data_IF_299109008567
#
_entry.id   IF_299109008567
#
_cell.length_a   1.000
_cell.length_b   1.000
_cell.length_c   1.000
_cell.angle_alpha   90.00
_cell.angle_beta   90.00
_cell.angle_gamma   90.00
#
_symmetry.space_group_name_H-M   'P 1'
#
loop_
_entity.id
_entity.type
_entity.pdbx_description
1 polymer ?
#
# COMPACT_ATOMS: atom_id res chain seq x y z
N UNK A 1 51.59 35.36 -23.01
CA UNK A 1 50.37 35.60 -22.54
C UNK A 1 49.05 35.47 -22.82
N UNK A 2 48.63 34.92 -22.58
CA UNK A 2 46.71 34.57 -23.13
C UNK A 2 46.69 33.04 -23.35
N UNK A 3 46.92 32.01 -21.95
CA UNK A 3 45.96 30.87 -21.75
C UNK A 3 44.57 31.66 -22.05
N UNK A 4 43.44 31.10 -22.96
CA UNK A 4 42.24 31.40 -23.06
C UNK A 4 41.48 30.45 -22.20
N UNK A 5 40.97 30.70 -21.31
CA UNK A 5 40.26 29.88 -20.28
C UNK A 5 38.87 29.80 -21.60
N UNK A 6 39.11 28.54 -21.55
CA UNK A 6 37.37 27.65 -22.25
C UNK A 6 36.43 28.00 -21.13
N UNK A 7 35.74 29.06 -21.71
CA UNK A 7 33.92 29.57 -20.99
C UNK A 7 33.58 28.23 -21.01
N UNK A 8 32.71 27.34 -20.14
CA UNK A 8 31.62 25.92 -19.79
C UNK A 8 30.40 26.71 -20.50
N UNK A 9 30.73 25.60 -21.87
CA UNK A 9 29.68 25.47 -22.71
C UNK A 9 28.20 25.52 -21.62
N UNK A 10 27.26 26.87 -22.04
CA UNK A 10 25.84 26.44 -21.55
C UNK A 10 25.41 25.80 -22.24
N UNK A 11 25.58 24.13 -22.22
CA UNK A 11 24.45 23.47 -22.49
C UNK A 11 22.96 23.80 -22.55
N UNK A 12 22.23 24.24 -23.63
CA UNK A 12 21.12 24.71 -23.68
C UNK A 12 19.70 23.83 -23.16
N UNK A 13 19.00 24.09 -22.36
CA UNK A 13 18.03 23.12 -22.52
C UNK A 13 17.03 22.96 -23.30
N UNK A 14 17.52 21.93 -24.18
CA UNK A 14 16.96 21.41 -24.74
C UNK A 14 15.81 20.00 -24.79
N UNK A 15 14.92 19.65 -25.07
CA UNK A 15 14.10 17.99 -25.27
C UNK A 15 14.78 16.99 -25.75
N UNK A 16 14.77 15.62 -25.24
CA UNK A 16 15.60 14.84 -25.58
C UNK A 16 15.70 14.71 -26.90
N UNK A 17 16.19 14.39 -27.75
CA UNK A 17 16.23 14.15 -29.55
C UNK A 17 15.79 12.69 -29.56
N UNK A 18 15.03 12.45 -30.16
CA UNK A 18 13.94 11.42 -30.82
C UNK A 18 14.92 10.12 -30.70
N UNK A 19 15.95 10.10 -31.00
CA UNK A 19 17.46 9.27 -31.18
C UNK A 19 17.51 8.86 -30.14
N UNK A 20 17.17 9.69 -29.05
CA UNK A 20 17.91 9.40 -27.76
C UNK A 20 16.34 8.35 -26.82
N UNK A 21 15.72 8.81 -27.36
CA UNK A 21 13.97 8.52 -26.69
C UNK A 21 14.01 6.01 -26.84
N UNK A 22 13.84 5.71 -25.93
CA UNK A 22 13.30 4.11 -25.44
C UNK A 22 11.38 4.24 -26.47
N UNK A 23 11.29 4.08 -27.49
CA UNK A 23 10.31 3.92 -28.48
C UNK A 23 9.34 3.31 -27.84
N UNK A 24 9.60 2.24 -27.28
CA UNK A 24 8.42 0.82 -26.87
C UNK A 24 8.33 1.80 -25.45
N UNK A 25 8.82 2.05 -24.51
CA UNK A 25 9.03 2.81 -23.48
C UNK A 25 7.73 4.04 -23.83
N UNK A 26 8.29 4.61 -24.69
CA UNK A 26 6.58 6.13 -25.07
C UNK A 26 4.93 4.84 -25.32
N UNK A 27 5.33 3.94 -26.12
CA UNK A 27 4.32 3.15 -26.64
C UNK A 27 3.61 2.72 -25.66
N UNK A 28 3.94 2.11 -24.62
CA UNK A 28 3.25 1.27 -23.33
C UNK A 28 2.91 2.42 -21.94
N UNK A 29 3.75 3.73 -22.17
CA UNK A 29 3.17 5.05 -21.64
C UNK A 29 1.63 5.21 -22.12
N UNK A 30 1.35 5.49 -23.64
CA UNK A 30 0.26 5.99 -24.14
C UNK A 30 -0.78 5.21 -24.05
N UNK A 31 -0.46 3.55 -24.20
CA UNK A 31 -1.41 2.30 -23.92
C UNK A 31 -2.06 2.72 -22.59
N UNK A 32 -0.72 2.92 -21.73
CA UNK A 32 -1.39 2.72 -20.61
C UNK A 32 -2.09 3.80 -19.80
N UNK A 33 -1.62 4.81 -20.77
CA UNK A 33 -2.92 6.03 -20.19
C UNK A 33 -4.07 5.84 -20.56
N UNK A 34 -4.31 5.22 -21.69
CA UNK A 34 -5.46 4.86 -22.54
C UNK A 34 -6.38 4.17 -21.16
N UNK A 35 -5.91 3.00 -20.97
CA UNK A 35 -6.38 1.75 -19.61
C UNK A 35 -6.81 2.81 -18.10
N UNK A 36 -5.77 3.37 -17.78
CA UNK A 36 -5.66 4.48 -16.88
C UNK A 36 -7.34 5.37 -16.67
N UNK A 37 -7.57 6.06 -18.05
CA UNK A 37 -8.39 6.83 -18.37
C UNK A 37 -9.97 6.10 -18.51
N UNK A 38 -9.78 4.41 -19.11
CA UNK A 38 -11.13 3.59 -18.56
C UNK A 38 -11.21 3.10 -17.29
N UNK A 39 -10.16 3.35 -16.47
CA UNK A 39 -10.88 2.79 -14.84
C UNK A 39 -11.09 4.25 -14.38
N UNK A 40 -10.60 5.58 -14.33
CA UNK A 40 -11.31 7.00 -14.19
C UNK A 40 -12.56 7.10 -14.48
N UNK A 41 -13.65 6.38 -15.79
CA UNK A 41 -14.83 6.69 -15.83
C UNK A 41 -15.02 6.18 -15.07
N UNK A 42 -15.23 5.32 -14.00
CA UNK A 42 -15.65 4.57 -13.06
C UNK A 42 -15.68 5.23 -11.72
N UNK A 43 -14.61 6.14 -11.49
CA UNK A 43 -14.74 6.86 -10.51
C UNK A 43 -15.60 8.29 -10.71
N UNK A 44 -15.45 8.46 -12.18
CA UNK A 44 -16.38 9.51 -12.31
C UNK A 44 -18.40 9.20 -12.30
N UNK A 45 -18.73 7.79 -12.91
CA UNK A 45 -19.93 7.51 -12.42
C UNK A 45 -20.81 7.08 -11.08
N UNK A 46 -19.80 7.16 -9.57
CA UNK A 46 -20.14 7.10 -8.56
C UNK A 46 -19.52 7.60 -7.43
N UNK A 47 -20.38 7.57 -6.49
CA UNK A 47 -19.80 8.64 -5.39
C UNK A 47 -18.20 7.64 -5.03
N UNK A 48 -17.07 8.64 -4.86
CA UNK A 48 -16.06 8.04 -3.90
C UNK A 48 -16.18 6.76 -2.83
N UNK A 49 -17.22 7.54 -1.76
CA UNK A 49 -17.04 5.98 -1.11
C UNK A 49 -17.83 4.55 -1.45
N UNK A 50 -18.32 4.53 -2.26
CA UNK A 50 -18.99 3.26 -2.98
C UNK A 50 -17.21 2.60 -4.09
N UNK A 51 -16.51 3.44 -4.60
CA UNK A 51 -15.42 3.03 -4.70
C UNK A 51 -14.06 1.95 -4.39
N UNK A 52 -13.75 0.95 -5.00
CA UNK A 52 -13.76 -0.47 -4.27
C UNK A 52 -15.04 -1.64 -4.15
N UNK A 53 -15.71 -1.14 -4.59
CA UNK A 53 -16.66 -2.17 -4.15
C UNK A 53 -17.32 -2.93 -5.68
N UNK A 54 -16.69 -3.60 -6.19
CA UNK A 54 -16.86 -4.30 -7.12
C UNK A 54 -17.95 -3.51 -8.23
N UNK A 55 -18.49 -4.18 -9.29
CA UNK A 55 -19.46 -3.54 -10.13
C UNK A 55 -20.87 -3.33 -9.04
N UNK A 56 -21.18 -2.02 -9.86
CA UNK A 56 -22.79 -1.82 -9.45
C UNK A 56 -23.68 -2.75 -8.98
N UNK A 57 -24.68 -3.09 -8.32
CA UNK A 57 -25.87 -3.62 -8.33
C UNK A 57 -26.64 -2.89 -9.11
N UNK A 58 -27.34 -4.48 -9.95
CA UNK A 58 -28.72 -3.79 -10.63
C UNK A 58 -28.31 -3.43 -12.56
N UNK A 59 -26.98 -3.33 -12.80
CA UNK A 59 -26.45 -2.73 -14.12
C UNK A 59 -27.63 -4.27 -15.04
N UNK A 60 -28.02 -3.90 -16.17
CA UNK A 60 -28.06 -4.80 -17.05
C UNK A 60 -27.48 -4.74 -18.78
N UNK A 61 -27.91 -5.69 -19.87
CA UNK A 61 -27.21 -4.89 -21.10
C UNK A 61 -25.74 -4.57 -21.08
N UNK A 62 -25.79 -3.21 -21.76
CA UNK A 62 -24.58 -3.01 -22.43
C UNK A 62 -23.83 -2.33 -20.78
N UNK A 63 -24.58 -1.73 -20.24
CA UNK A 63 -23.80 -1.10 -19.06
C UNK A 63 -23.21 -2.36 -18.03
N UNK A 64 -23.78 -3.44 -18.25
CA UNK A 64 -22.83 -4.27 -17.31
C UNK A 64 -21.91 -5.31 -17.80
N UNK A 65 -22.12 -5.56 -19.45
CA UNK A 65 -20.52 -5.54 -19.97
C UNK A 65 -19.66 -4.61 -20.03
N UNK A 66 -20.01 -3.08 -20.07
CA UNK A 66 -19.07 -2.10 -19.95
C UNK A 66 -18.61 -2.19 -18.49
N UNK A 67 -19.06 -2.28 -17.39
CA UNK A 67 -18.27 -2.31 -16.05
C UNK A 67 -17.58 -3.69 -16.00
N UNK A 68 -18.30 -5.23 -16.67
CA UNK A 68 -17.43 -6.28 -16.16
C UNK A 68 -16.14 -6.31 -16.84
N UNK A 69 -16.15 -5.57 -18.09
CA UNK A 69 -15.13 -5.42 -19.32
C UNK A 69 -14.14 -4.57 -18.35
N UNK A 70 -14.29 -3.35 -17.84
CA UNK A 70 -13.61 -2.51 -17.23
C UNK A 70 -12.99 -3.26 -15.87
N UNK A 71 -13.80 -4.08 -14.83
CA UNK A 71 -13.74 -4.45 -13.67
C UNK A 71 -12.29 -5.75 -14.26
N UNK A 72 -12.81 -6.49 -15.02
CA UNK A 72 -11.96 -7.52 -15.52
C UNK A 72 -10.47 -7.15 -16.17
N UNK A 73 -10.46 -6.60 -17.32
CA UNK A 73 -9.52 -5.79 -18.23
C UNK A 73 -9.14 -4.89 -17.87
N UNK A 74 -9.27 -4.08 -17.33
CA UNK A 74 -8.56 -2.73 -16.66
C UNK A 74 -8.34 -2.15 -15.79
N UNK A 75 -9.22 -2.57 -14.62
CA UNK A 75 -8.82 -2.41 -13.16
C UNK A 75 -7.85 -3.25 -12.79
N UNK A 76 -7.17 -2.18 -12.04
CA UNK A 76 -5.67 -3.48 -11.61
C UNK A 76 -4.94 -3.17 -12.34
N UNK A 77 -4.58 -3.35 -13.69
CA UNK A 77 -3.60 -3.63 -14.65
C UNK A 77 -2.77 -2.34 -15.10
N UNK A 78 -3.86 -1.34 -15.51
CA UNK A 78 -2.92 -0.39 -15.66
C UNK A 78 -2.20 0.71 -15.09
N UNK A 79 -2.53 0.88 -13.56
CA UNK A 79 -1.75 1.13 -12.75
C UNK A 79 -0.96 0.73 -12.20
N UNK A 80 -0.61 -0.77 -12.20
CA UNK A 80 0.43 -1.21 -12.17
C UNK A 80 1.88 -1.43 -13.29
N UNK A 81 1.12 -1.63 -14.42
CA UNK A 81 1.95 -1.12 -15.86
C UNK A 81 2.61 0.10 -15.72
N UNK A 82 1.39 1.25 -15.22
CA UNK A 82 1.84 2.62 -15.18
C UNK A 82 2.97 3.03 -13.81
N UNK A 83 3.15 2.37 -12.93
CA UNK A 83 3.86 2.31 -11.66
C UNK A 83 5.05 1.56 -12.20
N UNK A 84 5.34 0.54 -12.91
CA UNK A 84 6.45 0.17 -13.63
C UNK A 84 7.28 0.68 -14.32
N UNK A 85 6.31 1.32 -15.28
CA UNK A 85 6.96 2.54 -15.97
C UNK A 85 7.81 3.90 -15.58
N UNK A 86 6.75 4.30 -14.27
CA UNK A 86 7.21 5.13 -12.87
C UNK A 86 8.73 4.77 -12.96
N UNK A 87 9.09 3.49 -12.42
CA UNK A 87 10.08 2.97 -12.10
C UNK A 87 11.29 3.10 -13.33
N UNK A 88 10.66 2.88 -14.64
CA UNK A 88 11.76 2.91 -15.98
C UNK A 88 12.09 4.36 -16.09
N UNK A 89 11.32 5.10 -15.63
CA UNK A 89 11.34 6.78 -16.03
C UNK A 89 12.77 7.28 -15.30
N UNK A 90 12.58 6.72 -13.74
CA UNK A 90 13.09 7.57 -12.98
C UNK A 90 14.40 6.56 -13.23
N UNK A 91 14.75 5.03 -13.36
CA UNK A 91 16.07 4.45 -13.86
C UNK A 91 16.95 5.27 -14.95
N UNK A 92 15.61 5.94 -16.45
CA UNK A 92 16.50 6.43 -17.70
C UNK A 92 16.59 7.75 -16.84
N UNK A 93 16.56 8.21 -16.30
CA UNK A 93 16.66 9.61 -15.52
C UNK A 93 17.92 9.38 -14.42
N UNK A 94 18.09 8.41 -14.16
CA UNK A 94 19.44 8.47 -13.17
C UNK A 94 20.82 7.78 -14.32
N UNK A 95 20.63 6.72 -15.37
CA UNK A 95 21.74 6.19 -16.05
C UNK A 95 21.63 7.87 -16.65
N UNK A 96 21.19 8.33 -16.91
CA UNK A 96 21.50 10.03 -18.11
C UNK A 96 22.27 10.72 -17.05
N UNK A 97 22.27 10.72 -15.64
CA UNK A 97 22.59 11.63 -14.94
C UNK A 97 24.29 10.81 -14.80
N UNK A 98 24.16 9.59 -14.81
CA UNK A 98 25.55 9.22 -14.05
C UNK A 98 26.50 9.07 -15.33
N UNK A 99 25.98 9.08 -16.75
CA UNK A 99 26.78 8.70 -17.78
C UNK A 99 26.88 10.60 -18.42
N UNK A 100 26.46 11.63 -18.02
CA UNK A 100 26.50 12.92 -18.38
C UNK A 100 27.37 13.02 -16.90
N UNK A 101 27.89 12.52 -15.92
CA UNK A 101 28.43 13.11 -14.89
C UNK A 101 28.20 14.20 -13.88
N UNK A 102 26.21 14.01 -13.91
CA UNK A 102 25.78 15.56 -13.41
C UNK A 102 24.82 14.83 -12.03
N UNK A 103 25.14 15.53 -11.08
CA UNK A 103 24.51 15.42 -10.05
C UNK A 103 22.88 15.02 -10.54
N UNK A 104 22.27 13.95 -9.68
CA UNK A 104 20.83 13.40 -10.03
C UNK A 104 19.82 13.82 -8.85
N UNK A 105 20.58 13.89 -7.71
CA UNK A 105 19.14 13.57 -6.46
C UNK A 105 18.47 15.15 -6.57
N UNK A 106 19.65 16.48 -7.04
CA UNK A 106 18.62 17.86 -6.66
C UNK A 106 17.42 17.75 -8.07
N UNK A 107 17.69 17.61 -9.43
CA UNK A 107 16.63 17.62 -10.19
C UNK A 107 15.95 16.88 -9.82
N UNK A 108 15.65 15.48 -9.17
CA UNK A 108 14.76 14.15 -9.34
C UNK A 108 14.02 15.15 -7.93
N UNK A 109 14.78 15.23 -6.98
CA UNK A 109 13.99 15.84 -5.80
C UNK A 109 12.93 17.17 -6.31
N UNK A 110 12.89 17.47 -7.40
CA UNK A 110 12.42 19.15 -7.86
C UNK A 110 11.07 18.88 -8.38
N UNK A 111 11.38 17.67 -8.86
CA UNK A 111 10.13 16.41 -10.05
C UNK A 111 9.09 16.15 -9.45
N UNK A 112 9.93 15.47 -8.07
CA UNK A 112 8.69 14.81 -6.94
C UNK A 112 7.91 15.57 -5.75
N UNK A 113 8.46 17.34 -6.18
CA UNK A 113 8.35 17.95 -4.99
C UNK A 113 7.07 18.82 -6.02
N UNK A 114 7.49 19.07 -7.31
CA UNK A 114 6.40 19.34 -8.38
C UNK A 114 5.19 18.22 -8.41
N UNK A 115 5.60 16.79 -8.42
CA UNK A 115 4.44 15.90 -8.67
C UNK A 115 3.71 15.85 -7.42
N UNK A 116 4.27 16.22 -6.10
CA UNK A 116 3.20 15.86 -5.07
C UNK A 116 2.61 17.43 -4.67
N UNK A 117 3.03 18.68 -5.37
CA UNK A 117 2.14 19.82 -5.01
C UNK A 117 0.82 19.40 -6.69
N UNK A 118 1.15 19.29 -7.52
CA UNK A 118 0.68 18.70 -8.75
C UNK A 118 -0.77 18.07 -8.11
N UNK A 119 -0.41 16.64 -7.25
CA UNK A 119 -1.22 15.70 -7.19
C UNK A 119 -2.24 16.40 -6.29
N UNK A 120 -1.64 17.11 -5.20
CA UNK A 120 -2.07 17.57 -3.99
C UNK A 120 -3.25 18.69 -4.36
N UNK A 121 -2.87 19.94 -5.52
CA UNK A 121 -3.75 20.72 -6.01
C UNK A 121 -4.67 19.97 -7.00
N UNK A 122 -4.47 18.63 -7.84
CA UNK A 122 -5.56 18.06 -8.88
C UNK A 122 -6.36 17.09 -7.72
N UNK A 123 -5.81 16.72 -6.64
CA UNK A 123 -7.06 16.23 -5.56
C UNK A 123 -7.73 17.12 -5.18
N UNK A 124 -7.22 18.21 -4.60
CA UNK A 124 -8.29 18.97 -3.81
C UNK A 124 -9.15 20.11 -4.63
N UNK A 125 -8.72 20.73 -5.85
CA UNK A 125 -9.80 21.17 -7.02
C UNK A 125 -10.36 20.59 -8.52
N UNK A 126 -10.11 19.41 -8.63
CA UNK A 126 -10.35 18.63 -9.77
C UNK A 126 -10.89 17.33 -9.28
N UNK A 127 -10.25 16.29 -8.87
CA UNK A 127 -10.80 14.91 -8.75
C UNK A 127 -9.69 14.62 -7.41
N UNK A 128 -10.14 13.26 -6.54
CA UNK A 128 -10.32 12.79 -5.65
C UNK A 128 -9.55 11.63 -5.74
N UNK A 129 -9.33 11.10 -6.90
CA UNK A 129 -8.85 9.80 -7.28
C UNK A 129 -7.59 9.86 -7.74
N UNK A 130 -6.74 11.19 -6.93
CA UNK A 130 -5.26 11.21 -7.54
C UNK A 130 -3.90 10.47 -7.12
N UNK A 131 -3.70 9.76 -8.42
CA UNK A 131 -2.32 8.81 -8.05
C UNK A 131 -1.09 9.77 -7.82
N UNK A 132 -0.66 10.84 -8.48
CA UNK A 132 0.46 11.79 -8.61
C UNK A 132 0.91 11.94 -7.27
N UNK A 133 -0.02 12.25 -6.13
CA UNK A 133 0.63 12.22 -4.93
C UNK A 133 1.15 10.73 -4.15
N UNK A 134 0.75 9.60 -4.19
CA UNK A 134 0.58 8.85 -4.08
C UNK A 134 2.38 8.36 -4.40
N UNK A 135 2.01 8.69 -5.91
CA UNK A 135 3.18 8.07 -6.69
C UNK A 135 4.58 9.10 -5.97
N UNK A 136 4.43 10.62 -5.87
CA UNK A 136 5.57 11.63 -4.96
C UNK A 136 5.85 11.06 -3.91
N UNK A 137 4.66 10.37 -2.88
CA UNK A 137 5.52 9.62 -1.76
C UNK A 137 6.50 8.38 -2.04
N UNK A 138 6.02 7.28 -2.85
CA UNK A 138 6.55 6.29 -3.65
C UNK A 138 8.40 6.62 -3.73
N UNK A 139 8.18 8.01 -5.00
CA UNK A 139 9.22 7.99 -5.16
C UNK A 139 10.62 8.49 -4.07
N UNK A 140 9.81 9.39 -3.15
CA UNK A 140 10.53 9.49 -2.19
C UNK A 140 11.22 8.53 -1.22
N UNK A 141 10.12 7.79 -0.89
CA UNK A 141 10.47 6.23 -0.60
C UNK A 141 11.88 5.64 -0.64
N UNK A 142 11.41 5.58 -2.40
CA UNK A 142 12.49 4.68 -3.13
C UNK A 142 13.67 5.40 -3.21
N UNK A 143 13.96 6.69 -3.19
CA UNK A 143 15.05 7.40 -3.17
C UNK A 143 15.81 7.31 -1.41
N UNK A 144 14.57 6.96 -0.37
CA UNK A 144 15.24 6.43 0.66
C UNK A 144 15.98 4.80 0.75
N UNK A 145 15.44 4.16 0.10
CA UNK A 145 16.04 2.75 -0.56
C UNK A 145 17.05 2.51 -1.13
N UNK A 146 17.29 3.52 -2.00
CA UNK A 146 18.63 3.43 -2.48
C UNK A 146 19.78 4.38 -2.10
N UNK A 147 19.69 5.65 -1.05
CA UNK A 147 20.26 6.67 -0.70
C UNK A 147 20.20 6.89 0.14
N UNK A 148 19.26 6.33 1.25
CA UNK A 148 19.30 6.71 2.81
C UNK A 148 19.65 5.72 3.67
N UNK A 149 20.71 6.58 4.40
CA UNK A 149 21.67 6.06 5.25
C UNK A 149 21.03 5.02 6.84
N UNK A 150 21.64 4.35 7.31
CA UNK A 150 20.87 3.40 8.53
C UNK A 150 20.79 4.34 9.72
N UNK A 151 21.86 5.34 9.62
CA UNK A 151 21.72 6.41 10.74
C UNK A 151 20.54 7.58 10.57
N UNK A 152 20.25 7.66 9.42
CA UNK A 152 19.75 8.93 8.98
C UNK A 152 17.93 8.29 9.18
N UNK A 153 17.62 6.64 8.73
CA UNK A 153 16.74 5.80 8.62
C UNK A 153 15.92 5.55 9.96
N UNK A 154 17.03 5.62 10.97
CA UNK A 154 16.77 5.30 12.47
C UNK A 154 16.79 6.35 12.68
N UNK A 155 17.38 7.76 13.23
CA UNK A 155 16.81 8.77 13.28
C UNK A 155 15.38 9.10 13.46
N UNK A 156 15.20 9.28 11.69
CA UNK A 156 13.72 9.24 11.57
C UNK A 156 12.67 8.59 11.88
N UNK A 157 12.78 7.05 11.74
CA UNK A 157 12.26 6.62 12.94
C UNK A 157 11.86 6.73 14.34
N UNK A 158 12.51 6.94 14.89
CA UNK A 158 12.58 7.56 16.01
C UNK A 158 11.73 8.94 16.34
N UNK A 159 11.91 9.82 15.65
CA UNK A 159 11.18 11.32 15.41
C UNK A 159 9.98 10.65 15.54
N UNK A 160 9.76 9.89 13.70
CA UNK A 160 8.27 9.27 13.98
C UNK A 160 7.39 8.85 15.04
N UNK A 161 7.79 7.77 15.68
CA UNK A 161 7.54 7.19 16.73
C UNK A 161 7.27 8.11 17.87
N UNK A 162 8.39 9.28 18.08
CA UNK A 162 7.97 10.29 19.03
C UNK A 162 6.57 10.97 19.03
N UNK A 163 6.44 11.84 17.56
CA UNK A 163 5.57 12.23 16.94
C UNK A 163 4.35 11.44 17.11
N UNK A 164 4.31 10.22 17.21
CA UNK A 164 3.11 9.37 17.03
C UNK A 164 2.15 9.37 18.83
N UNK A 165 3.08 9.76 19.44
CA UNK A 165 2.96 10.36 21.28
C UNK A 165 2.21 11.40 20.98
N UNK A 166 2.12 12.33 20.34
CA UNK A 166 1.25 13.69 20.08
C UNK A 166 -0.38 13.45 19.35
N UNK A 167 -0.71 14.11 20.47
CA UNK A 167 -2.14 14.06 20.09
C UNK A 167 -2.81 14.35 18.84
N UNK A 168 -3.31 13.15 18.04
CA UNK A 168 -4.07 13.95 16.45
C UNK A 168 -2.67 13.08 15.10
N UNK A 169 -2.07 12.64 15.92
CA UNK A 169 -0.67 12.51 14.94
C UNK A 169 -0.35 11.47 14.77
N UNK A 170 -0.99 10.02 15.72
CA UNK A 170 -0.66 8.71 16.22
C UNK A 170 -1.00 7.47 14.99
N UNK A 171 -1.92 7.92 13.96
CA UNK A 171 -2.07 6.83 12.69
C UNK A 171 -1.63 7.17 11.93
N UNK A 172 -0.71 8.37 11.34
CA UNK A 172 -0.37 8.86 10.35
C UNK A 172 1.22 9.18 10.81
N UNK A 173 1.69 9.43 11.78
CA UNK A 173 3.23 8.95 12.49
C UNK A 173 3.32 7.49 12.68
N UNK A 174 2.19 6.16 13.06
CA UNK A 174 2.35 5.22 12.81
C UNK A 174 2.90 4.47 11.32
N UNK A 175 2.04 5.19 10.45
CA UNK A 175 2.51 4.50 9.08
C UNK A 175 3.57 4.59 8.42
N UNK A 176 3.33 5.95 8.52
CA UNK A 176 4.90 6.85 8.08
C UNK A 176 6.42 5.90 8.81
N UNK A 177 6.27 5.65 9.94
CA UNK A 177 7.62 4.83 10.92
C UNK A 177 7.84 3.85 10.16
N UNK A 178 6.10 2.95 9.89
CA UNK A 178 6.20 1.54 9.47
C UNK A 178 6.77 1.69 8.03
N UNK A 179 6.72 2.74 7.12
CA UNK A 179 7.16 2.48 5.90
C UNK A 179 8.57 2.86 5.55
N UNK A 180 9.08 3.74 6.67
CA UNK A 180 10.47 4.24 6.67
C UNK A 180 11.21 2.84 7.45
N UNK A 181 10.52 1.79 7.83
CA UNK A 181 11.20 0.74 8.73
C UNK A 181 11.25 -0.26 7.32
N UNK A 182 10.25 -0.63 6.71
CA UNK A 182 10.36 -1.20 5.23
C UNK A 182 10.93 -1.08 4.41
N UNK A 183 11.08 0.51 3.65
CA UNK A 183 11.85 0.79 3.19
C UNK A 183 13.87 0.82 3.65
N UNK A 184 14.31 0.81 5.07
CA UNK A 184 15.17 0.61 5.50
C UNK A 184 15.71 -1.03 5.10
N UNK A 185 14.32 -1.78 5.42
CA UNK A 185 14.91 -2.80 5.46
C UNK A 185 15.20 -3.46 4.16
N UNK A 186 14.45 -2.87 2.96
CA UNK A 186 14.60 -3.02 1.26
C UNK A 186 16.11 -2.39 1.10
N UNK A 187 16.42 -1.41 2.05
CA UNK A 187 17.85 -0.90 1.53
C UNK A 187 18.84 -1.49 2.53
N UNK A 188 18.60 -2.28 3.10
CA UNK A 188 19.48 -3.39 4.01
C UNK A 188 19.77 -4.28 2.55
N UNK A 189 18.84 -4.91 1.82
CA UNK A 189 19.37 -6.01 1.11
C UNK A 189 19.39 -5.68 -0.46
N UNK A 190 19.34 -4.75 -0.45
CA UNK A 190 20.03 -3.66 -2.08
C UNK A 190 21.35 -3.72 -1.62
N UNK A 191 22.21 -3.27 -0.19
CA UNK A 191 23.51 -3.12 0.03
C UNK A 191 24.27 -4.22 0.11
N UNK A 192 25.49 -4.14 -0.38
CA UNK A 192 26.64 -4.88 -0.16
C UNK A 192 27.02 -5.14 1.21
N UNK A 193 26.65 -6.02 2.12
CA UNK A 193 26.72 -5.58 3.54
C UNK A 193 27.67 -7.03 3.68
N UNK A 194 28.65 -6.11 4.90
CA UNK A 194 29.37 -7.37 5.38
C UNK A 194 28.90 -8.61 6.13
N UNK A 195 29.29 -9.87 5.67
CA UNK A 195 28.63 -11.06 6.90
C UNK A 195 28.80 -11.29 7.97
N UNK A 196 27.99 -10.56 8.79
CA UNK A 196 28.50 -11.19 10.32
C UNK A 196 28.82 -12.63 10.66
N UNK A 197 27.98 -13.56 9.69
CA UNK A 197 27.86 -15.04 10.09
C UNK A 197 27.57 -15.27 8.21
N UNK A 198 27.35 -16.85 8.69
CA UNK A 198 27.35 -17.38 6.85
C UNK A 198 25.88 -17.02 6.22
N UNK A 199 25.20 -15.82 7.16
CA UNK A 199 24.00 -15.59 6.96
C UNK A 199 23.88 -14.03 6.37
N UNK A 200 23.25 -13.07 5.45
CA UNK A 200 23.11 -12.19 5.33
C UNK A 200 22.15 -11.33 6.14
N UNK A 201 22.14 -10.12 6.73
CA UNK A 201 22.18 -9.52 7.90
C UNK A 201 20.11 -9.45 7.26
N UNK A 202 19.71 -9.14 6.35
CA UNK A 202 18.31 -9.33 5.59
C UNK A 202 17.70 -10.99 6.12
N UNK A 203 18.27 -11.21 5.91
CA UNK A 203 18.08 -13.33 6.17
C UNK A 203 17.85 -13.07 7.83
N UNK A 204 18.88 -12.83 8.35
CA UNK A 204 19.13 -12.82 10.06
C UNK A 204 17.16 -12.33 10.69
N UNK A 205 17.26 -11.06 10.21
CA UNK A 205 15.77 -10.18 10.47
C UNK A 205 14.82 -10.83 10.61
N UNK A 206 15.01 -11.36 8.97
CA UNK A 206 13.63 -12.32 8.37
C UNK A 206 13.02 -13.72 9.17
N UNK A 207 14.61 -13.85 10.07
CA UNK A 207 14.53 -15.50 10.24
C UNK A 207 14.01 -15.23 11.69
N UNK A 208 14.70 -14.44 12.46
CA UNK A 208 14.19 -14.48 13.58
C UNK A 208 12.69 -13.63 14.04
N UNK A 209 12.33 -12.72 13.22
CA UNK A 209 11.01 -12.28 13.22
C UNK A 209 10.28 -13.87 12.90
N UNK A 210 10.18 -14.34 11.64
CA UNK A 210 9.63 -15.41 11.29
C UNK A 210 9.67 -16.15 12.44
N UNK A 211 10.60 -16.86 13.20
CA UNK A 211 10.85 -17.45 14.32
C UNK A 211 10.05 -17.45 15.49
N UNK A 212 10.39 -15.93 15.84
CA UNK A 212 9.23 -15.69 16.93
C UNK A 212 7.64 -16.04 16.92
N UNK A 213 6.91 -15.53 15.49
CA UNK A 213 5.92 -15.69 14.77
C UNK A 213 5.75 -17.09 14.82
N UNK A 214 6.51 -18.10 14.61
CA UNK A 214 6.34 -19.87 14.41
C UNK A 214 6.38 -20.13 15.97
N UNK A 215 6.54 -19.71 16.90
CA UNK A 215 6.92 -20.32 18.81
C UNK A 215 5.68 -19.51 18.82
N UNK A 216 5.05 -18.60 18.72
CA UNK A 216 3.94 -18.01 19.56
C UNK A 216 2.83 -18.63 18.42
N UNK A 217 2.70 -19.09 17.39
CA UNK A 217 1.80 -19.44 16.75
C UNK A 217 1.81 -20.81 17.15
N UNK A 218 2.87 -21.88 17.29
CA UNK A 218 2.64 -22.98 18.41
C UNK A 218 2.48 -23.60 19.39
N UNK A 219 2.69 -22.26 20.26
CA UNK A 219 2.21 -21.82 21.80
C UNK A 219 0.54 -22.42 22.13
N UNK A 220 0.27 -21.10 20.99
CA UNK A 220 -1.12 -21.01 20.89
C UNK A 220 -2.21 -21.89 20.47
N UNK A 221 -1.69 -22.47 19.42
CA UNK A 221 -2.31 -23.81 18.73
C UNK A 221 -2.40 -24.89 19.93
N UNK A 222 -0.79 -24.93 21.05
CA UNK A 222 -0.89 -26.68 21.42
C UNK A 222 -1.55 -26.20 22.67
N UNK A 223 -1.13 -24.86 23.23
CA UNK A 223 -1.74 -24.44 25.17
C UNK A 223 -3.19 -23.85 25.01
N UNK A 224 -3.78 -23.68 23.15
CA UNK A 224 -4.87 -23.28 23.63
C UNK A 224 -5.50 -21.78 24.19
N UNK A 225 -3.75 -21.23 24.27
CA UNK A 225 -3.83 -19.52 24.83
C UNK A 225 -4.20 -18.88 23.70
N UNK A 226 -4.86 -17.42 24.10
CA UNK A 226 -5.21 -16.47 23.20
C UNK A 226 -6.65 -16.65 22.43
N UNK A 227 -6.76 -15.81 21.93
CA UNK A 227 -8.22 -15.34 20.79
C UNK A 227 -7.64 -16.99 19.57
N UNK A 228 -8.63 -17.22 19.31
CA UNK A 228 -8.60 -18.43 18.20
C UNK A 228 -8.44 -17.66 17.07
N UNK A 229 -9.16 -16.82 16.55
CA UNK A 229 -8.64 -15.31 15.04
C UNK A 229 -7.69 -15.67 14.61
N UNK A 230 -6.24 -14.90 15.32
CA UNK A 230 -5.50 -14.48 15.02
C UNK A 230 -4.12 -15.69 15.51
N UNK A 231 -4.45 -16.98 15.20
CA UNK A 231 -3.59 -18.20 14.99
C UNK A 231 -3.21 -18.69 13.37
N UNK A 232 -4.14 -18.62 12.59
CA UNK A 232 -3.98 -19.09 11.83
C UNK A 232 -3.32 -17.69 10.83
N UNK A 233 -3.37 -16.19 10.75
CA UNK A 233 -2.81 -15.56 10.33
C UNK A 233 -1.24 -15.78 10.82
N UNK A 234 -1.23 -15.58 12.53
CA UNK A 234 0.45 -15.43 12.97
C UNK A 234 1.17 -16.48 12.37
N UNK A 235 0.81 -17.70 11.91
CA UNK A 235 1.09 -19.34 11.76
C UNK A 235 1.61 -19.08 9.74
N UNK A 236 0.69 -18.44 9.19
CA UNK A 236 0.79 -18.03 7.92
C UNK A 236 1.81 -17.09 7.65
N UNK A 237 2.22 -15.85 8.38
CA UNK A 237 2.58 -14.84 7.97
C UNK A 237 4.40 -15.47 8.77
N UNK A 238 4.47 -16.33 9.68
CA UNK A 238 5.58 -16.92 10.26
C UNK A 238 6.44 -17.37 9.26
N UNK A 239 5.49 -18.37 8.64
CA UNK A 239 6.07 -19.72 7.22
C UNK A 239 6.18 -18.44 6.59
N UNK A 240 5.73 -17.54 5.98
CA UNK A 240 5.71 -16.67 4.72
C UNK A 240 7.76 -15.99 5.20
N UNK A 241 7.43 -15.58 6.15
CA UNK A 241 8.72 -14.85 6.57
C UNK A 241 10.01 -15.75 6.80
N UNK A 242 10.05 -16.67 7.00
CA UNK A 242 10.66 -17.97 7.20
C UNK A 242 11.32 -18.45 5.78
N UNK A 243 10.09 -18.22 4.83
CA UNK A 243 10.67 -18.60 3.31
C UNK A 243 11.33 -17.60 2.55
N UNK A 244 11.08 -16.38 3.28
CA UNK A 244 11.05 -15.06 2.57
C UNK A 244 12.91 -14.79 3.19
N UNK A 245 13.21 -14.94 4.50
CA UNK A 245 14.70 -15.43 5.20
C UNK A 245 15.12 -16.66 4.09
N UNK A 246 14.91 -17.13 4.00
CA UNK A 246 15.59 -18.45 2.85
C UNK A 246 16.11 -18.37 1.41
N UNK A 247 14.98 -17.56 1.09
CA UNK A 247 15.09 -17.12 -0.17
C UNK A 247 16.03 -15.80 -0.63
N UNK A 248 15.66 -14.54 0.49
CA UNK A 248 16.57 -13.52 0.84
C UNK A 248 18.26 -13.87 0.96
N UNK A 249 18.75 -15.01 1.44
CA UNK A 249 19.91 -15.58 1.40
C UNK A 249 20.53 -16.23 0.55
N UNK A 250 19.73 -17.40 -0.32
CA UNK A 250 20.25 -18.07 -1.37
C UNK A 250 20.06 -17.75 -2.40
N UNK A 251 19.53 -16.51 -2.44
CA UNK A 251 18.98 -15.59 -4.10
C UNK A 251 19.67 -14.40 -3.85
N UNK A 252 20.87 -14.05 -3.14
CA UNK A 252 20.98 -12.92 -2.67
C UNK A 252 22.51 -12.04 -3.78
N UNK A 253 22.64 -12.95 -4.61
CA UNK A 253 23.72 -12.68 -5.83
C UNK A 253 23.06 -13.80 -6.79
N UNK A 254 23.62 -13.14 -8.13
CA UNK A 254 24.41 -11.83 -8.49
C UNK A 254 23.49 -10.40 -7.81
N UNK A 255 24.15 -9.40 -7.67
CA UNK A 255 23.93 -7.81 -7.31
C UNK A 255 23.00 -7.31 -8.43
N UNK A 256 23.01 -7.45 -9.36
CA UNK A 256 22.08 -7.00 -10.45
C UNK A 256 20.71 -7.06 -10.43
N UNK A 257 20.57 -8.74 -10.03
CA UNK A 257 19.09 -9.46 -10.31
C UNK A 257 18.32 -8.79 -8.73
N UNK A 258 18.83 -8.09 -7.81
CA UNK A 258 18.40 -7.46 -6.43
C UNK A 258 17.48 -6.80 -6.45
N UNK A 259 17.40 -5.95 -7.56
CA UNK A 259 16.42 -5.28 -7.46
C UNK A 259 14.83 -5.71 -8.38
N UNK A 260 14.93 -6.90 -9.21
CA UNK A 260 13.53 -7.26 -9.30
C UNK A 260 13.37 -8.47 -8.39
N UNK A 261 14.23 -8.70 -7.58
CA UNK A 261 14.11 -9.89 -6.74
C UNK A 261 13.34 -8.83 -5.63
N UNK A 262 13.69 -8.09 -4.88
CA UNK A 262 13.16 -7.18 -3.97
C UNK A 262 12.19 -6.64 -4.85
N UNK A 263 11.54 -5.99 -5.60
CA UNK A 263 10.43 -5.59 -5.99
C UNK A 263 9.21 -6.69 -6.61
N UNK A 264 9.67 -7.75 -7.14
CA UNK A 264 8.46 -9.02 -7.08
C UNK A 264 8.18 -9.25 -5.71
N UNK A 265 9.31 -9.68 -4.83
CA UNK A 265 8.99 -10.35 -3.57
C UNK A 265 8.05 -9.09 -2.37
N UNK A 266 7.90 -8.03 -2.98
CA UNK A 266 7.43 -6.64 -2.17
C UNK A 266 5.92 -7.33 -3.16
N UNK A 267 5.81 -7.24 -4.01
CA UNK A 267 4.24 -7.25 -4.68
C UNK A 267 3.73 -7.87 -3.98
N UNK A 268 4.39 -9.66 -4.69
CA UNK A 268 3.88 -11.14 -4.25
C UNK A 268 3.29 -11.36 -2.76
N UNK A 269 4.25 -10.24 -1.79
CA UNK A 269 4.27 -10.46 -0.40
C UNK A 269 2.72 -9.74 -0.09
N UNK A 270 2.47 -8.19 -0.59
CA UNK A 270 1.75 -8.01 -0.31
C UNK A 270 -0.09 -8.44 -0.91
N UNK A 271 0.51 -9.16 -2.16
CA UNK A 271 -0.81 -9.84 -2.87
C UNK A 271 -1.10 -11.29 -1.78
N UNK A 272 -0.22 -11.52 -1.61
CA UNK A 272 -0.71 -13.16 -0.90
C UNK A 272 -0.78 -12.13 0.48
N UNK A 273 -0.39 -11.54 1.23
CA UNK A 273 -1.23 -11.19 2.55
C UNK A 273 -2.16 -10.60 2.22
N UNK A 274 -3.07 -9.99 1.65
CA UNK A 274 -4.47 -9.60 1.14
C UNK A 274 -4.97 -11.15 0.70
N UNK A 275 -4.60 -11.83 0.13
CA UNK A 275 -5.22 -13.36 -0.16
C UNK A 275 -5.57 -14.14 1.00
N UNK A 276 -4.37 -13.97 1.82
CA UNK A 276 -4.27 -15.03 3.02
C UNK A 276 -5.84 -14.32 3.42
N UNK A 277 -5.40 -12.92 4.10
CA UNK A 277 -6.40 -11.53 5.15
C UNK A 277 -7.91 -12.09 4.12
N UNK A 278 -8.13 -11.83 3.21
CA UNK A 278 -9.52 -12.46 2.46
C UNK A 278 -9.99 -13.71 2.83
N UNK A 279 -9.33 -14.45 2.79
CA UNK A 279 -9.50 -15.71 2.78
C UNK A 279 -9.84 -16.43 3.97
N UNK A 280 -9.27 -15.84 5.07
CA UNK A 280 -9.72 -15.92 6.65
C UNK A 280 -10.91 -15.37 6.83
N UNK A 281 -10.84 -14.30 6.15
CA UNK A 281 -12.29 -13.13 6.30
C UNK A 281 -13.48 -13.92 5.22
N UNK A 282 -13.29 -14.98 4.54
CA UNK A 282 -13.99 -15.39 3.29
C UNK A 282 -14.75 -16.50 4.38
N UNK A 283 -13.45 -17.27 4.84
CA UNK A 283 -14.32 -19.04 5.43
C UNK A 283 -14.69 -18.63 6.74
N UNK A 284 -14.34 -17.67 8.36
CA UNK A 284 -14.84 -17.92 8.96
C UNK A 284 -16.53 -17.48 8.58
N UNK A 285 -17.24 -18.01 9.86
CA UNK A 285 -18.62 -17.74 9.74
C UNK A 285 -19.01 -16.40 10.21
N UNK A 286 -19.96 -15.48 9.64
CA UNK A 286 -20.44 -14.47 10.15
C UNK A 286 -21.23 -14.60 11.39
N UNK A 287 -20.47 -13.61 12.36
CA UNK A 287 -21.44 -13.16 13.81
C UNK A 287 -22.94 -12.21 13.29
N UNK A 288 -23.79 -13.00 14.06
CA UNK A 288 -25.25 -12.31 14.03
C UNK A 288 -25.20 -10.98 13.95
N UNK A 289 -25.55 -9.79 13.34
CA UNK A 289 -25.56 -8.86 13.62
C UNK A 289 -27.13 -8.51 14.16
N UNK A 290 -26.86 -8.54 15.91
CA UNK A 290 -27.77 -8.55 16.82
C UNK A 290 -28.48 -7.07 16.50
N UNK A 291 -30.01 -6.95 15.78
CA UNK A 291 -30.22 -5.18 15.41
C UNK A 291 -29.87 -4.42 16.64
N UNK A 292 -29.12 -3.29 16.34
CA UNK A 292 -28.96 -2.10 17.33
C UNK A 292 -30.75 -1.98 18.81
N UNK A 293 -31.56 -2.33 18.35
CA UNK A 293 -32.49 -2.28 19.38
C UNK A 293 -32.56 -3.23 20.75
N UNK A 294 -31.57 -4.54 20.46
CA UNK A 294 -31.73 -5.37 21.16
C UNK A 294 -30.39 -5.69 22.31
N UNK A 295 -29.54 -4.89 22.30
CA UNK A 295 -28.45 -4.78 23.13
C UNK A 295 -28.50 -3.37 24.18
N UNK A 296 -29.28 -3.48 25.30
CA UNK A 296 -29.64 -2.92 26.43
C UNK A 296 -28.25 -3.11 27.05
N UNK A 297 -27.37 -1.70 26.50
CA UNK A 297 -26.01 -2.10 26.86
C UNK A 297 -26.37 -1.58 28.37
N UNK A 298 -25.69 -2.43 29.39
CA UNK A 298 -26.05 -2.05 30.88
C UNK A 298 -25.08 -0.54 31.26
N UNK A 299 -26.11 0.30 32.08
CA UNK A 299 -25.65 1.41 32.06
C UNK A 299 -23.98 1.76 32.46
N UNK A 300 -23.42 0.47 32.91
CA UNK A 300 -22.30 0.35 33.17
C UNK A 300 -21.29 0.80 32.46
N UNK A 301 -21.52 -0.05 31.36
CA UNK A 301 -20.28 0.54 30.29
C UNK A 301 -20.13 1.75 29.57
N UNK A 302 -21.91 2.34 29.47
CA UNK A 302 -21.73 3.61 28.81
C UNK A 302 -21.41 4.84 29.85
N UNK A 303 -21.69 4.55 31.14
CA UNK A 303 -20.78 5.46 32.66
C UNK A 303 -19.24 5.50 32.26
N UNK A 304 -18.84 4.80 32.13
CA UNK A 304 -17.56 4.56 31.96
C UNK A 304 -16.42 5.08 30.81
N UNK A 305 -17.40 5.78 29.63
CA UNK A 305 -16.86 6.45 28.50
C UNK A 305 -17.34 7.82 28.96
N UNK A 306 -18.05 8.64 29.08
CA UNK A 306 -18.60 9.62 29.65
C UNK A 306 -18.01 10.77 30.93
N UNK A 307 -16.99 10.08 31.96
CA UNK A 307 -16.42 10.73 32.77
C UNK A 307 -15.73 11.92 32.54
N UNK A 308 -15.90 13.09 32.35
CA UNK A 308 -14.90 14.78 32.54
C UNK A 308 -14.13 14.34 33.63
N UNK A 309 -12.71 14.63 33.19
CA UNK A 309 -11.73 15.05 34.10
C UNK A 309 -11.92 16.26 34.69
N UNK A 310 -12.09 16.12 36.08
CA UNK A 310 -12.10 17.86 37.21
C UNK A 310 -12.49 17.78 38.56
N UNK A 311 -12.10 17.54 39.19
CA UNK A 311 -11.75 18.65 40.37
C UNK A 311 -11.40 17.77 41.58
N UNK A 312 -11.01 18.32 41.91
CA UNK A 312 -9.25 18.01 43.56
C UNK A 312 -10.43 17.59 44.76
N UNK A 313 -10.29 16.54 45.33
CA UNK A 313 -10.21 16.43 46.77
C UNK A 313 -8.82 16.01 47.44
N UNK A 314 -8.10 16.91 47.99
CA UNK A 314 -7.31 16.24 49.44
C UNK A 314 -7.50 15.34 49.73
N UNK A 315 -6.49 13.90 49.44
CA UNK A 315 -6.30 12.69 49.79
C UNK A 315 -5.86 12.42 51.41
N UNK A 316 -6.36 12.03 52.41
CA UNK A 316 -5.40 11.51 53.42
C UNK A 316 -4.38 10.33 53.02
N UNK A 317 -3.28 10.56 54.14
CA UNK A 317 -2.22 9.73 53.59
C UNK A 317 -2.51 8.50 54.05
N UNK A 318 -3.09 8.16 54.71
CA UNK A 318 -3.27 6.81 55.55
C UNK A 318 -4.67 5.59 55.39
N UNK A 319 -4.78 5.69 54.42
CA UNK A 319 -6.12 4.84 54.07
C UNK A 319 -6.04 4.03 52.59
N UNK A 320 -5.96 2.80 53.11
CA UNK A 320 -5.70 2.13 51.55
C UNK A 320 -6.74 2.45 50.29
N UNK A 321 -6.14 2.89 49.30
CA UNK A 321 -6.80 3.10 48.21
C UNK A 321 -8.10 1.85 47.70
N UNK A 322 -9.06 1.82 47.90
CA UNK A 322 -9.87 0.90 47.29
C UNK A 322 -9.75 0.65 45.52
N UNK A 323 -9.00 1.65 45.30
CA UNK A 323 -9.45 1.73 43.45
C UNK A 323 -8.17 0.83 42.95
N UNK A 324 -7.24 0.28 43.98
CA UNK A 324 -5.58 -0.08 43.16
C UNK A 324 -5.53 -1.97 43.37
N UNK A 325 -6.88 -2.47 43.15
CA UNK A 325 -6.85 -3.88 43.63
C UNK A 325 -8.53 -4.40 42.56
N UNK A 326 -8.19 -3.96 41.22
CA UNK A 326 -9.42 -4.46 40.15
C UNK A 326 -8.41 -4.51 39.17
N UNK A 327 -7.47 -5.62 38.42
CA UNK A 327 -6.95 -5.41 37.69
C UNK A 327 -8.33 -6.27 37.01
N UNK A 328 -8.84 -5.32 35.97
CA UNK A 328 -9.72 -5.47 35.28
C UNK A 328 -9.64 -6.84 34.48
N UNK A 329 -10.64 -7.86 34.73
CA UNK A 329 -10.63 -9.30 34.22
C UNK A 329 -10.76 -8.94 32.50
N UNK A 330 -9.97 -9.65 31.80
CA UNK A 330 -9.81 -9.27 30.06
C UNK A 330 -11.39 -9.55 29.76
N UNK A 331 -11.75 -8.69 29.03
CA UNK A 331 -13.34 -8.74 28.51
C UNK A 331 -13.35 -10.28 28.01
N UNK A 332 -14.48 -10.78 27.88
CA UNK A 332 -14.90 -12.14 27.74
C UNK A 332 -15.53 -11.91 26.23
N UNK A 333 -15.53 -13.28 25.93
CA UNK A 333 -15.61 -13.57 24.36
C UNK A 333 -16.75 -12.90 23.82
N UNK A 334 -17.96 -13.25 24.72
CA UNK A 334 -19.02 -12.14 24.62
C UNK A 334 -19.19 -10.87 24.52
N UNK A 335 -18.17 -9.98 25.70
CA UNK A 335 -18.06 -8.64 25.28
C UNK A 335 -17.22 -8.21 23.88
N UNK A 336 -16.15 -9.02 23.86
CA UNK A 336 -15.03 -8.25 22.96
C UNK A 336 -16.15 -8.62 21.54
N UNK A 337 -17.06 -9.69 21.16
CA UNK A 337 -18.08 -9.69 20.43
C UNK A 337 -18.69 -8.89 19.91
N UNK A 338 -19.91 -8.39 21.17
CA UNK A 338 -20.60 -7.52 21.21
C UNK A 338 -19.78 -5.68 20.59
N UNK A 339 -18.38 -5.79 21.80
CA UNK A 339 -17.79 -4.63 21.35
C UNK A 339 -17.26 -4.21 19.96
N UNK A 340 -17.34 -5.38 18.46
CA UNK A 340 -16.67 -5.45 17.58
C UNK A 340 -18.19 -5.19 16.67
N UNK A 341 -19.35 -6.06 17.56
CA UNK A 341 -20.54 -5.73 16.53
C UNK A 341 -21.21 -3.68 16.44
N UNK A 342 -20.95 -3.71 17.26
CA UNK A 342 -21.11 -2.13 17.85
C UNK A 342 -20.03 -1.72 17.31
N UNK A 343 -19.02 -1.42 16.96
CA UNK A 343 -17.56 -0.55 16.37
C UNK A 343 -18.20 -0.96 15.03
N UNK A 344 -18.57 -2.06 14.02
CA UNK A 344 -18.92 -2.71 12.75
C UNK A 344 -20.03 -1.68 12.54
N UNK A 345 -21.15 -1.38 13.58
CA UNK A 345 -22.27 -0.96 13.26
C UNK A 345 -21.90 0.69 12.85
N UNK A 346 -21.52 1.09 14.27
CA UNK A 346 -20.39 2.14 14.03
C UNK A 346 -19.68 2.63 12.83
N UNK A 347 -19.17 1.91 12.09
CA UNK A 347 -18.39 2.36 10.91
C UNK A 347 -19.48 1.85 9.67
N UNK A 348 -20.36 1.17 9.70
CA UNK A 348 -21.32 1.34 8.29
C UNK A 348 -22.46 2.89 8.62
N UNK A 349 -22.54 2.86 9.61
CA UNK A 349 -23.27 3.92 9.83
C UNK A 349 -22.67 5.15 9.46
N UNK A 350 -21.48 5.33 9.75
CA UNK A 350 -20.18 6.58 9.24
C UNK A 350 -20.26 6.37 7.63
N UNK A 351 -20.16 5.13 7.22
CA UNK A 351 -19.90 5.40 5.67
C UNK A 351 -21.27 5.58 5.11
N UNK A 352 -22.47 5.30 5.53
CA UNK A 352 -23.58 5.25 5.62
C UNK A 352 -24.31 7.15 4.68
N UNK A 353 -23.24 8.02 5.99
CA UNK A 353 -23.49 8.75 6.62
C UNK A 353 -22.57 9.61 5.09
N UNK A 354 -21.60 9.27 5.29
CA UNK A 354 -20.13 9.74 4.37
C UNK A 354 -20.74 9.86 2.61
N UNK A 355 -21.19 8.70 2.16
CA UNK A 355 -21.91 8.10 0.51
C UNK A 355 -23.24 9.30 0.92
N UNK A 356 -24.14 9.87 1.68
CA UNK A 356 -25.40 10.43 1.05
C UNK A 356 -24.76 11.57 1.88
N UNK A 357 -23.71 11.97 2.25
CA UNK A 357 -23.12 13.62 1.93
C UNK A 357 -22.40 13.91 0.54
N UNK A 358 -21.58 12.96 0.37
CA UNK A 358 -20.85 12.88 -0.81
C UNK A 358 -21.66 13.07 -2.21
N UNK A 359 -23.16 12.16 -2.10
CA UNK A 359 -23.90 12.17 -3.07
C UNK A 359 -24.61 13.42 -3.47
N UNK A 360 -25.10 14.09 -1.59
CA UNK A 360 -25.84 15.10 -1.82
C UNK A 360 -24.60 16.30 -2.49
N UNK A 361 -23.70 16.56 -2.24
CA UNK A 361 -22.70 17.44 -2.71
C UNK A 361 -22.36 17.72 -4.46
N UNK A 362 -22.40 16.29 -4.54
CA UNK A 362 -21.80 15.64 -6.22
C UNK A 362 -23.08 16.51 -6.90
N UNK A 363 -24.17 15.87 -6.48
CA UNK A 363 -25.22 16.08 -7.18
C UNK A 363 -26.27 17.57 -7.37
N UNK A 364 -25.80 18.56 -5.92
CA UNK A 364 -27.04 19.43 -5.80
C UNK A 364 -25.69 20.27 -5.28
N UNK A 365 -24.63 19.99 -4.73
CA UNK A 365 -23.79 20.76 -4.21
C UNK A 365 -23.25 22.45 -4.93
N UNK A 366 -22.52 23.43 -4.20
CA UNK A 366 -21.88 24.06 -5.12
C UNK A 366 -20.49 23.63 -5.19
N UNK A 367 -19.75 24.02 -5.90
CA UNK A 367 -17.94 23.79 -6.21
C UNK A 367 -17.31 24.11 -4.94
N UNK A 368 -17.72 24.99 -4.38
CA UNK A 368 -16.62 24.97 -3.01
C UNK A 368 -17.30 24.36 -2.04
N UNK A 369 -17.59 23.47 -2.15
CA UNK A 369 -18.59 22.19 -1.16
C UNK A 369 -18.00 21.27 -1.06
N UNK A 370 -17.72 21.10 -2.55
CA UNK A 370 -16.90 20.13 -3.15
C UNK A 370 -15.43 20.27 -2.98
N UNK A 371 -14.73 21.17 -3.19
CA UNK A 371 -13.41 21.57 -2.80
C UNK A 371 -13.00 21.35 -1.25
N UNK A 372 -14.10 22.27 -0.53
CA UNK A 372 -14.28 21.48 1.24
C UNK A 372 -14.46 20.18 1.43
N UNK A 373 -14.83 19.74 0.84
CA UNK A 373 -15.05 17.48 1.12
C UNK A 373 -13.97 17.05 0.64
N UNK A 374 -12.99 17.45 -0.63
CA UNK A 374 -11.62 17.19 -0.77
C UNK A 374 -10.59 17.66 -0.09
N UNK A 375 -10.62 18.75 0.73
CA UNK A 375 -9.81 19.01 1.60
C UNK A 375 -9.72 18.16 2.77
N UNK A 376 -10.67 18.38 3.10
CA UNK A 376 -11.21 16.94 4.32
C UNK A 376 -11.12 15.78 3.83
N UNK A 377 -11.12 15.15 2.97
CA UNK A 377 -10.77 13.97 2.53
C UNK A 377 -9.49 13.75 2.11
N UNK A 378 -8.29 14.87 1.55
CA UNK A 378 -6.59 14.77 1.51
C UNK A 378 -6.31 14.74 2.38
N UNK A 379 -6.86 15.52 3.46
CA UNK A 379 -6.10 15.41 5.31
C UNK A 379 -6.27 14.07 5.46
N UNK A 380 -7.15 13.25 5.87
CA UNK A 380 -7.43 11.58 5.86
C UNK A 380 -6.86 10.93 5.28
N UNK A 381 -6.53 11.04 3.81
CA UNK A 381 -6.11 10.07 2.76
C UNK A 381 -4.53 10.13 2.73
N UNK A 382 -4.23 11.54 2.61
CA UNK A 382 -2.98 11.92 2.51
C UNK A 382 -1.87 10.64 3.59
N UNK A 383 -1.90 10.66 4.56
CA UNK A 383 -0.80 9.66 5.59
C UNK A 383 -1.43 8.34 5.41
N UNK A 384 -2.69 7.37 5.16
CA UNK A 384 -3.32 6.36 4.07
C UNK A 384 -2.04 6.20 3.27
N UNK A 385 -2.31 6.97 2.46
CA UNK A 385 -1.11 7.12 1.09
C UNK A 385 0.09 6.60 1.43
N UNK A 386 0.77 6.53 2.47
CA UNK A 386 1.92 5.53 3.05
C UNK A 386 1.98 4.34 2.21
N UNK A 387 1.19 3.72 2.81
CA UNK A 387 1.26 2.34 2.79
C UNK A 387 1.00 1.69 1.14
N UNK A 388 0.29 3.11 0.55
CA UNK A 388 0.61 2.39 -0.55
C UNK A 388 1.71 2.63 -1.92
N UNK A 389 1.97 3.66 -1.24
CA UNK A 389 3.57 3.59 -1.60
C UNK A 389 4.32 3.01 -1.21
N UNK A 390 3.96 1.89 -0.08
CA UNK A 390 5.49 0.27 -0.06
C UNK A 390 5.18 -0.27 -1.22
N UNK A 391 3.82 -0.82 -1.61
CA UNK A 391 3.55 -1.40 -2.41
C UNK A 391 3.98 -1.00 -4.16
N UNK A 392 4.05 0.26 -4.09
CA UNK A 392 4.11 1.34 -5.30
C UNK A 392 5.90 1.49 -5.55
N UNK A 393 6.83 1.01 -4.48
CA UNK A 393 8.14 0.99 -4.28
C UNK A 393 8.55 -0.42 -4.69
N UNK A 394 7.98 -1.27 -4.73
CA UNK A 394 7.99 -2.70 -5.40
C UNK A 394 8.16 -3.02 -6.93
N UNK A 395 7.01 -2.43 -7.74
CA UNK A 395 6.82 -1.83 -9.08
C UNK A 395 8.06 -1.24 -9.40
N UNK A 396 8.30 0.08 -8.52
CA UNK A 396 9.24 0.93 -9.50
C UNK A 396 10.71 0.53 -9.68
N UNK A 397 11.12 -0.40 -8.49
CA UNK A 397 12.25 -1.55 -8.07
C UNK A 397 12.65 -2.37 -9.43
N UNK A 398 11.21 -3.42 -9.53
CA UNK A 398 11.20 -3.78 -10.94
C UNK A 398 11.35 -3.12 -12.53
N UNK A 399 10.15 -2.03 -12.32
CA UNK A 399 10.68 -1.28 -13.33
C UNK A 399 11.94 -0.61 -13.54
N UNK A 400 12.80 -0.16 -12.59
CA UNK A 400 13.91 0.56 -12.69
C UNK A 400 15.31 -0.67 -12.79
N UNK A 401 14.89 -2.26 -12.89
CA UNK A 401 15.68 -3.01 -12.99
C UNK A 401 15.78 -2.96 -14.84
N UNK A 402 13.89 -3.17 -15.19
CA UNK A 402 13.98 -3.23 -17.09
C UNK A 402 14.64 -2.81 -17.71
N UNK A 403 15.10 -1.32 -17.14
CA UNK A 403 16.24 -0.04 -17.95
C UNK A 403 17.42 -0.93 -17.07
N UNK A 404 17.79 -1.30 -16.13
CA UNK A 404 19.46 -1.06 -15.84
C UNK A 404 20.06 -2.92 -16.55
N UNK A 405 18.88 -3.42 -16.53
CA UNK A 405 19.51 -4.93 -17.58
C UNK A 405 19.83 -4.54 -18.70
N UNK A 406 19.45 -3.35 -19.28
CA UNK A 406 19.40 -3.17 -20.90
C UNK A 406 18.00 -4.36 -21.83
N UNK A 407 17.30 -4.88 -20.87
CA UNK A 407 16.09 -5.69 -21.21
C UNK A 407 14.97 -4.53 -22.20
N UNK A 408 14.93 -3.06 -22.08
CA UNK A 408 14.59 -2.18 -22.94
C UNK A 408 15.14 -1.77 -24.03
N UNK A 409 16.36 -1.89 -23.88
CA UNK A 409 17.63 -1.20 -24.97
C UNK A 409 17.74 -2.38 -26.04
N UNK A 410 17.88 -3.99 -25.29
CA UNK A 410 17.95 -4.97 -26.18
C UNK A 410 17.09 -6.05 -26.32
N UNK A 411 15.48 -5.59 -26.76
CA UNK A 411 14.51 -6.35 -26.49
C UNK A 411 14.94 -7.72 -27.61
N UNK A 412 15.79 -7.77 -28.19
CA UNK A 412 15.69 -8.96 -29.11
C UNK A 412 16.61 -10.18 -28.04
N UNK A 413 17.81 -9.64 -27.39
CA UNK A 413 18.51 -10.42 -26.55
C UNK A 413 17.89 -10.88 -25.15
N UNK A 414 16.41 -10.24 -25.33
CA UNK A 414 15.50 -10.10 -24.12
C UNK A 414 14.54 -11.09 -24.48
N UNK A 415 14.41 -11.50 -25.62
CA UNK A 415 13.13 -12.15 -26.48
C UNK A 415 12.69 -13.48 -25.58
N UNK A 416 13.76 -14.03 -25.11
CA UNK A 416 13.05 -15.21 -24.23
C UNK A 416 12.63 -14.65 -22.91
N UNK A 417 13.21 -14.20 -22.51
CA UNK A 417 12.40 -13.33 -21.13
C UNK A 417 10.70 -12.86 -21.44
N UNK A 418 10.80 -11.75 -22.32
CA UNK A 418 9.06 -11.98 -22.80
C UNK A 418 8.47 -12.39 -23.05
N UNK A 419 8.83 -13.79 -24.03
CA UNK A 419 8.16 -14.37 -24.28
C UNK A 419 7.81 -15.39 -23.10
N UNK A 420 8.54 -15.22 -22.03
CA UNK A 420 8.02 -16.33 -20.91
C UNK A 420 7.15 -15.40 -19.74
N UNK A 421 7.31 -14.16 -19.75
CA UNK A 421 6.25 -13.68 -19.27
C UNK A 421 4.75 -13.57 -20.23
N UNK A 422 4.97 -13.43 -21.42
CA UNK A 422 3.69 -13.18 -21.74
C UNK A 422 2.90 -15.23 -21.86
N UNK A 423 3.69 -15.92 -22.17
CA UNK A 423 3.28 -17.25 -22.16
C UNK A 423 2.71 -18.04 -20.50
N UNK A 424 3.89 -17.53 -19.49
CA UNK A 424 3.43 -17.84 -18.33
C UNK A 424 2.46 -16.83 -17.38
N UNK A 425 2.55 -15.30 -18.21
CA UNK A 425 1.97 -14.12 -17.08
C UNK A 425 0.65 -14.18 -17.79
N UNK A 426 0.24 -14.24 -18.88
CA UNK A 426 -0.77 -14.10 -19.65
C UNK A 426 -1.85 -15.09 -19.06
N UNK A 427 -1.54 -16.02 -19.20
CA UNK A 427 -2.73 -17.50 -18.54
C UNK A 427 -2.89 -17.33 -17.20
N UNK A 428 -1.32 -16.90 -16.32
CA UNK A 428 -1.86 -16.51 -14.44
C UNK A 428 -2.59 -15.74 -14.09
N UNK A 429 -2.24 -14.30 -15.51
CA UNK A 429 -2.91 -13.20 -15.01
C UNK A 429 -4.43 -13.37 -15.23
N UNK A 430 -4.80 -14.13 -16.38
CA UNK A 430 -6.04 -14.45 -17.06
C UNK A 430 -6.95 -15.35 -16.05
N UNK A 431 -6.21 -16.20 -15.42
CA UNK A 431 -7.12 -17.37 -14.84
C UNK A 431 -7.08 -16.77 -13.34
N UNK A 432 -6.13 -16.11 -12.38
CA UNK A 432 -6.12 -15.52 -11.59
C UNK A 432 -7.29 -14.07 -11.60
N UNK A 433 -7.47 -13.47 -12.63
CA UNK A 433 -8.39 -12.63 -12.86
C UNK A 433 -9.67 -12.92 -12.93
N UNK A 434 -10.09 -14.34 -13.16
CA UNK A 434 -11.34 -14.93 -13.91
C UNK A 434 -11.45 -15.14 -12.86
N UNK A 435 -10.58 -16.24 -11.69
CA UNK A 435 -11.03 -16.71 -10.37
C UNK A 435 -11.55 -15.12 -9.41
N UNK A 436 -10.90 -14.43 -9.35
CA UNK A 436 -11.39 -13.00 -8.69
C UNK A 436 -12.08 -12.65 -8.84
N UNK A 437 -12.67 -11.99 -10.13
CA UNK A 437 -13.88 -11.56 -10.43
C UNK A 437 -14.88 -12.11 -10.43
N UNK A 438 -15.09 -13.86 -10.43
CA UNK A 438 -16.12 -14.35 -9.79
C UNK A 438 -16.24 -14.52 -8.73
N UNK A 439 -15.28 -14.32 -8.04
CA UNK A 439 -15.94 -14.13 -6.63
C UNK A 439 -16.71 -12.13 -6.43
N UNK A 440 -15.77 -11.84 -6.81
CA UNK A 440 -16.28 -10.61 -6.70
C UNK A 440 -17.61 -9.75 -7.34
N UNK A 441 -17.84 -10.77 -8.44
CA UNK A 441 -19.73 -10.46 -9.21
C UNK A 441 -20.89 -11.04 -8.16
N UNK A 442 -20.32 -12.14 -7.11
CA UNK A 442 -21.46 -12.71 -6.64
C UNK A 442 -21.73 -12.37 -5.49
N UNK A 443 -21.28 -11.18 -4.60
CA UNK A 443 -21.12 -10.70 -3.61
C UNK A 443 -21.45 -9.56 -3.37
N UNK A 444 -22.09 -8.63 -2.70
CA UNK A 444 -22.14 -7.16 -2.33
C UNK A 444 -20.54 -6.64 -1.14
N UNK A 445 -20.02 -5.84 -2.10
CA UNK A 445 -18.58 -5.40 -1.81
C UNK A 445 -18.34 -5.03 0.01
N UNK A 446 -17.63 -5.25 0.78
CA UNK A 446 -18.04 -4.69 1.99
C UNK A 446 -18.62 -5.15 3.38
N UNK A 447 -19.17 -6.66 3.40
CA UNK A 447 -20.11 -7.28 4.05
C UNK A 447 -18.85 -7.79 4.58
N UNK A 448 -18.74 -8.68 5.37
CA UNK A 448 -18.15 -10.04 6.23
C UNK A 448 -18.25 -11.16 5.21
N UNK A 449 -17.11 -11.48 4.82
CA UNK A 449 -17.73 -12.72 3.72
C UNK A 449 -18.32 -12.74 2.50
N UNK A 450 -18.18 -11.39 1.74
CA UNK A 450 -18.20 -11.17 0.79
C UNK A 450 -17.10 -11.59 -0.44
N UNK A 451 -16.17 -11.97 -0.04
CA UNK A 451 -14.67 -12.51 -0.35
C UNK A 451 -14.21 -11.40 -0.99
N UNK A 452 -14.61 -10.02 -0.88
CA UNK A 452 -13.79 -9.18 -1.97
C UNK A 452 -12.37 -9.14 -1.42
N UNK A 453 -12.13 -9.25 -0.37
CA UNK A 453 -10.47 -8.99 0.51
C UNK A 453 -9.84 -10.32 -0.37
N UNK A 454 -10.37 -11.37 -0.70
CA UNK A 454 -9.59 -12.66 -1.54
C UNK A 454 -9.93 -12.36 -2.55
N UNK A 455 -10.76 -12.03 -3.49
CA UNK A 455 -11.04 -11.91 -4.61
C UNK A 455 -9.62 -10.31 -5.50
N UNK A 456 -9.55 -9.08 -4.12
CA UNK A 456 -8.54 -8.35 -4.36
C UNK A 456 -7.37 -8.72 -3.99
N UNK A 457 -7.06 -9.92 -3.20
CA UNK A 457 -6.00 -10.53 -3.19
C UNK A 457 -5.10 -11.30 -4.80
N UNK A 458 -6.35 -12.24 -5.15
CA UNK A 458 -6.10 -13.04 -6.27
C UNK A 458 -5.71 -11.94 -7.44
N UNK A 459 -6.89 -10.81 -7.83
CA UNK A 459 -6.92 -9.66 -8.72
C UNK A 459 -5.40 -9.50 -8.86
N UNK A 460 -4.60 -8.88 -7.48
CA UNK A 460 -3.72 -8.58 -7.39
C UNK A 460 -2.72 -9.15 -7.65
N UNK A 461 -2.71 -10.65 -7.42
CA UNK A 461 -1.58 -11.29 -7.96
C UNK A 461 -1.63 -11.58 -9.70
N UNK A 462 -2.89 -11.70 -10.54
CA UNK A 462 -3.28 -11.66 -12.25
C UNK A 462 -2.91 -10.04 -12.55
N UNK A 463 -2.40 -8.85 -11.48
CA UNK A 463 -2.65 -7.82 -12.29
C UNK A 463 -0.39 -7.29 -12.75
N UNK A 464 -0.09 -8.80 -12.03
CA UNK A 464 1.58 -8.66 -12.77
C UNK A 464 1.35 -8.20 -14.09
N UNK A 465 2.47 -7.18 -14.71
CA UNK A 465 2.52 -7.23 -15.69
C UNK A 465 3.40 -8.30 -16.82
N UNK A 466 2.14 -8.83 -17.81
CA UNK A 466 2.48 -10.36 -18.70
C UNK A 466 2.67 -9.64 -19.73
#
# INVERSE_FOLDING_TARGET
MNTLKESPETTELAPVPAHQRIEALDVVRGFALIGICLMNIEFFNRPPATLGQGMPAGLTGIDWLASYFVAYFVAGKFWTIFSLLFGMGFAVMLERAESAGRGFLKPYMRRIAALAVFGALHHIFLFAGDILFSYAVAAAFLLVVLYGTWKWLLAGLVVTIGVAFVPGFGPAAGGTAAALVFSGLIAIYMRNEKRPLTLSVMSLILLVLGAIGAIVATVMWTLNVGPAEPRGPITAVSALLLLLSFLANKYRNPIEARSWRAGATMYLFFATMMTIGGAVEYFTPPEPVTPAAAVSVPAVAAAKVAAPLGAGAKADPNKPDPKKAAAKAPPTEAEKKAERAAERAKQLKKRAEETATETRVMSSGSYLELVKLRIDHFGEHAPKGVGMALFLIGMFLLGAWFIRSGAMQNISAYQPLFRKLAFIGLPVGIGMGLLGSLIATTHVPGARHDGFGLASGLLTIGNLPA
#
